data_IF_732783216179
#
_entry.id   IF_732783216179
#
_cell.length_a   1.000
_cell.length_b   1.000
_cell.length_c   1.000
_cell.angle_alpha   90.00
_cell.angle_beta   90.00
_cell.angle_gamma   90.00
#
_symmetry.space_group_name_H-M   'P 1'
#
loop_
_entity.id
_entity.type
_entity.pdbx_description
1 polymer ?
#
# COMPACT_ATOMS: atom_id res chain seq x y z
N UNK A 1 -41.95 -42.41 46.52
CA UNK A 1 -42.14 -42.31 45.26
C UNK A 1 -40.34 -41.52 45.29
N UNK A 2 -39.14 -42.62 44.29
CA UNK A 2 -37.98 -42.62 44.40
C UNK A 2 -37.58 -41.59 43.37
N UNK A 3 -37.11 -40.78 43.14
CA UNK A 3 -37.19 -39.25 41.95
C UNK A 3 -35.17 -39.67 41.83
N UNK A 4 -35.13 -40.53 40.78
CA UNK A 4 -33.63 -40.80 40.58
C UNK A 4 -33.45 -39.34 39.35
N UNK A 5 -32.57 -38.78 40.01
CA UNK A 5 -32.14 -37.39 39.11
C UNK A 5 -30.80 -37.67 38.53
N UNK A 6 -30.64 -38.31 37.38
CA UNK A 6 -29.75 -38.59 36.09
C UNK A 6 -29.22 -36.49 35.91
N UNK A 7 -28.26 -36.30 36.46
CA UNK A 7 -27.52 -35.47 36.00
C UNK A 7 -26.58 -35.87 35.17
N UNK A 8 -26.87 -35.27 33.74
CA UNK A 8 -26.37 -35.72 32.39
C UNK A 8 -25.39 -33.93 32.57
N UNK A 9 -23.90 -34.83 32.64
CA UNK A 9 -22.78 -33.85 32.45
C UNK A 9 -22.91 -33.70 31.34
N UNK A 10 -22.70 -32.26 30.97
CA UNK A 10 -22.80 -31.30 29.33
C UNK A 10 -20.88 -31.84 29.70
N UNK A 11 -20.19 -31.95 29.35
CA UNK A 11 -19.20 -32.34 28.33
C UNK A 11 -19.11 -30.86 27.41
N UNK A 12 -18.05 -29.66 27.34
CA UNK A 12 -18.14 -28.96 26.54
C UNK A 12 -17.41 -29.09 25.51
N UNK A 13 -17.75 -29.57 24.43
CA UNK A 13 -16.89 -29.87 23.65
C UNK A 13 -15.70 -28.65 22.64
N UNK A 14 -15.07 -28.68 23.21
CA UNK A 14 -13.81 -27.53 22.92
C UNK A 14 -13.44 -28.07 21.30
N UNK A 15 -14.22 -26.76 20.26
CA UNK A 15 -13.96 -27.20 18.77
C UNK A 15 -12.80 -26.55 18.57
N UNK A 16 -11.52 -27.88 18.76
CA UNK A 16 -9.88 -27.15 17.99
C UNK A 16 -10.96 -26.27 16.38
N UNK A 17 -10.99 -25.63 16.24
CA UNK A 17 -11.09 -25.12 14.68
C UNK A 17 -9.62 -24.47 13.77
N UNK A 18 -9.42 -24.65 12.88
CA UNK A 18 -7.99 -24.13 12.42
C UNK A 18 -8.19 -22.35 12.35
N UNK A 19 -6.80 -22.38 12.99
CA UNK A 19 -6.31 -21.19 12.87
C UNK A 19 -6.88 -20.60 11.43
N UNK A 20 -7.65 -19.18 11.71
CA UNK A 20 -7.68 -18.70 10.24
C UNK A 20 -6.48 -17.75 10.19
N UNK A 21 -6.08 -17.73 9.44
CA UNK A 21 -4.66 -16.87 8.89
C UNK A 21 -5.42 -15.47 7.89
N UNK A 22 -5.59 -14.42 8.50
CA UNK A 22 -6.00 -13.39 8.36
C UNK A 22 -4.92 -12.51 7.46
N UNK A 23 -3.73 -12.68 7.30
CA UNK A 23 -3.39 -11.99 6.61
C UNK A 23 -2.36 -12.72 5.31
N UNK A 24 -2.67 -11.90 4.13
CA UNK A 24 -1.91 -12.28 2.95
C UNK A 24 -0.38 -12.43 3.31
N UNK A 25 0.29 -13.36 2.59
CA UNK A 25 1.89 -13.83 2.73
C UNK A 25 2.15 -13.67 1.27
N UNK A 26 3.40 -13.33 0.98
CA UNK A 26 4.10 -13.17 -0.47
C UNK A 26 4.56 -14.76 -0.83
N UNK A 27 3.94 -15.26 -1.75
CA UNK A 27 3.91 -16.84 -2.06
C UNK A 27 4.89 -17.06 -3.09
N UNK A 28 5.48 -16.66 -4.03
CA UNK A 28 5.91 -16.24 -4.77
C UNK A 28 6.57 -14.32 -5.77
N UNK A 29 7.76 -14.78 -6.60
CA UNK A 29 8.14 -13.57 -7.83
C UNK A 29 8.73 -13.66 -8.80
N UNK A 30 7.98 -13.12 -10.09
CA UNK A 30 8.79 -13.44 -11.18
C UNK A 30 9.57 -11.80 -11.43
N UNK A 31 10.60 -11.93 -11.41
CA UNK A 31 11.83 -12.76 -11.48
C UNK A 31 11.59 -13.19 -10.00
N UNK A 32 12.34 -14.58 -10.03
CA UNK A 32 12.53 -15.34 -9.02
C UNK A 32 13.70 -14.79 -8.30
N UNK A 33 13.19 -14.74 -6.69
CA UNK A 33 13.55 -13.65 -5.63
C UNK A 33 15.50 -14.44 -6.08
N UNK A 34 16.47 -13.79 -5.90
CA UNK A 34 18.12 -14.28 -6.06
C UNK A 34 18.16 -14.68 -7.53
N UNK A 35 17.03 -14.90 -8.26
CA UNK A 35 17.55 -15.21 -9.57
C UNK A 35 18.50 -14.66 -10.50
N UNK A 36 18.72 -14.79 -11.98
CA UNK A 36 19.25 -14.31 -13.28
C UNK A 36 19.01 -13.92 -14.29
N UNK A 37 18.35 -13.20 -14.69
CA UNK A 37 17.84 -12.87 -15.87
C UNK A 37 18.33 -11.83 -17.01
N UNK A 38 17.95 -12.36 -18.48
CA UNK A 38 18.59 -10.91 -19.33
C UNK A 38 17.95 -9.93 -19.45
N UNK A 39 18.33 -9.06 -19.63
CA UNK A 39 18.21 -7.31 -19.61
C UNK A 39 16.78 -7.69 -21.16
N UNK A 40 15.78 -6.49 -20.66
CA UNK A 40 14.73 -6.66 -21.56
C UNK A 40 13.34 -5.92 -21.19
N UNK A 41 12.30 -6.12 -21.63
CA UNK A 41 10.98 -5.61 -21.15
C UNK A 41 10.86 -6.52 -20.12
N UNK A 42 10.89 -6.51 -18.62
CA UNK A 42 10.60 -7.06 -17.53
C UNK A 42 9.59 -7.42 -16.80
N UNK A 43 8.30 -8.51 -16.83
CA UNK A 43 7.02 -8.22 -15.81
C UNK A 43 7.86 -8.66 -14.57
N UNK A 44 7.26 -7.41 -13.53
CA UNK A 44 7.56 -7.60 -12.28
C UNK A 44 6.62 -8.08 -11.82
N UNK A 45 6.13 -9.13 -11.23
CA UNK A 45 5.26 -10.33 -10.35
C UNK A 45 5.29 -10.48 -9.36
N UNK A 46 4.35 -10.20 -8.13
CA UNK A 46 4.22 -10.50 -6.70
C UNK A 46 3.09 -11.57 -6.74
N UNK A 47 3.17 -12.60 -6.12
CA UNK A 47 1.81 -13.81 -6.07
C UNK A 47 2.10 -13.87 -4.64
N UNK A 48 0.74 -13.82 -4.17
CA UNK A 48 -0.13 -13.32 -2.60
C UNK A 48 -0.68 -14.81 -2.04
N UNK A 49 -0.91 -15.24 -1.10
CA UNK A 49 -1.25 -16.24 -0.49
C UNK A 49 -2.58 -16.50 -0.81
N UNK A 50 -3.88 -15.11 -0.89
CA UNK A 50 -4.88 -14.98 -1.26
C UNK A 50 -5.00 -13.40 -2.03
N UNK A 51 -6.23 -13.00 -2.48
CA UNK A 51 -6.93 -11.93 -3.16
C UNK A 51 -6.39 -10.52 -3.43
N UNK A 52 -5.81 -9.59 -2.94
CA UNK A 52 -5.22 -8.45 -2.71
C UNK A 52 -6.74 -7.66 -3.24
N UNK A 53 -6.81 -6.86 -2.05
CA UNK A 53 -7.52 -5.42 -2.07
C UNK A 53 -7.42 -4.69 -3.29
N UNK A 54 -8.15 -4.31 -4.50
CA UNK A 54 -7.81 -3.48 -5.61
C UNK A 54 -8.62 -2.30 -4.92
N UNK A 55 -8.26 -1.25 -4.60
CA UNK A 55 -8.28 0.13 -4.26
C UNK A 55 -8.17 1.25 -5.42
N UNK A 56 -7.87 0.31 -6.57
CA UNK A 56 -7.00 1.79 -7.45
C UNK A 56 -5.66 2.37 -7.29
N UNK A 57 -5.38 1.98 -5.87
CA UNK A 57 -3.78 2.77 -5.82
C UNK A 57 -3.45 1.72 -4.54
N UNK A 58 -4.51 0.18 -5.02
CA UNK A 58 -3.81 -0.80 -3.95
C UNK A 58 -2.64 -1.67 -3.93
N UNK A 59 -1.65 -1.16 -4.49
CA UNK A 59 -0.24 -1.92 -4.56
C UNK A 59 0.42 -0.62 -5.05
N UNK A 60 1.94 -0.89 -4.83
CA UNK A 60 2.87 0.42 -4.85
C UNK A 60 3.75 -0.94 -5.20
N UNK A 61 4.69 -0.84 -6.10
CA UNK A 61 6.03 -1.48 -6.21
C UNK A 61 7.20 -0.46 -7.16
N UNK A 62 7.99 -0.01 -6.02
CA UNK A 62 9.18 0.32 -6.68
C UNK A 62 10.59 -0.58 -6.66
N UNK A 63 10.99 0.04 -7.54
CA UNK A 63 12.48 -0.59 -8.30
C UNK A 63 13.62 -0.07 -8.58
N UNK A 64 14.39 -0.12 -7.78
CA UNK A 64 15.92 0.23 -8.13
C UNK A 64 17.06 -0.45 -8.63
N UNK A 65 17.67 0.07 -9.44
CA UNK A 65 19.20 -0.40 -10.14
C UNK A 65 19.97 -0.32 -9.55
N UNK A 66 21.45 -1.08 -9.63
CA UNK A 66 22.36 -1.32 -9.51
C UNK A 66 23.56 -0.24 -8.65
N UNK A 67 23.00 0.58 -9.28
CA UNK A 67 23.20 2.32 -8.87
C UNK A 67 22.35 2.97 -7.65
N UNK A 68 21.56 2.60 -7.09
CA UNK A 68 20.51 3.09 -6.44
C UNK A 68 19.54 3.74 -7.19
N UNK A 69 19.08 3.84 -8.59
CA UNK A 69 18.64 4.60 -9.04
C UNK A 69 17.48 4.09 -9.07
N UNK A 70 16.34 4.71 -9.35
CA UNK A 70 14.72 4.30 -9.58
C UNK A 70 14.64 3.93 -11.07
N UNK A 71 14.12 2.76 -10.90
CA UNK A 71 13.73 2.17 -12.39
C UNK A 71 12.59 2.74 -12.64
N UNK A 72 12.00 3.43 -14.06
CA UNK A 72 11.10 3.99 -14.48
C UNK A 72 10.50 2.67 -14.73
N UNK A 73 8.46 2.60 -14.57
CA UNK A 73 7.59 1.30 -14.67
C UNK A 73 6.72 2.23 -14.70
N UNK A 74 5.81 0.96 -15.32
CA UNK A 74 4.09 0.84 -15.52
C UNK A 74 3.89 0.84 -14.14
N UNK A 75 2.59 1.57 -13.65
CA UNK A 75 1.71 1.23 -12.52
C UNK A 75 1.32 0.25 -12.42
N UNK A 76 1.82 -0.22 -11.06
CA UNK A 76 1.22 -1.85 -10.20
C UNK A 76 -0.16 -1.82 -10.55
N UNK A 77 -0.46 -3.28 -10.99
CA UNK A 77 -2.16 -3.46 -11.20
C UNK A 77 -2.31 -4.65 -10.59
N UNK A 78 -3.66 -5.05 -9.73
CA UNK A 78 -3.65 -5.44 -9.18
C UNK A 78 -4.75 -6.77 -9.78
N UNK A 79 -4.59 -7.81 -9.98
CA UNK A 79 -5.61 -9.14 -10.07
C UNK A 79 -4.95 -10.35 -9.65
N UNK A 80 -6.74 -10.07 -8.87
CA UNK A 80 -6.69 -11.41 -8.13
C UNK A 80 -5.60 -11.28 -6.97
N UNK A 81 -5.00 -12.72 -7.06
CA UNK A 81 -3.37 -12.91 -6.15
C UNK A 81 -2.41 -12.05 -6.66
N UNK A 82 -2.57 -11.70 -7.38
CA UNK A 82 -1.42 -10.67 -8.24
C UNK A 82 -1.12 -9.29 -8.09
N UNK A 83 0.22 -8.98 -7.96
CA UNK A 83 0.47 -7.24 -7.71
C UNK A 83 1.88 -7.59 -8.83
N UNK A 84 0.93 -6.50 -10.08
CA UNK A 84 2.34 -6.66 -11.61
C UNK A 84 2.32 -5.32 -12.01
N UNK A 85 3.77 -5.26 -12.42
CA UNK A 85 4.01 -3.74 -13.05
C UNK A 85 5.40 -4.64 -13.92
N UNK A 86 5.81 -3.50 -15.27
CA UNK A 86 6.72 -3.42 -16.09
C UNK A 86 8.02 -2.63 -16.27
N UNK A 87 8.75 -2.80 -16.07
CA UNK A 87 10.16 -2.34 -16.43
C UNK A 87 10.98 -2.65 -17.19
N UNK A 88 11.87 -1.71 -18.10
CA UNK A 88 12.55 -1.85 -19.53
C UNK A 88 14.30 -1.91 -18.94
N UNK A 89 14.73 -2.49 -18.82
CA UNK A 89 16.03 -2.51 -18.58
C UNK A 89 17.18 -3.13 -19.21
N UNK A 90 18.32 -2.60 -18.78
CA UNK A 90 19.63 -3.12 -19.84
C UNK A 90 20.89 -2.64 -19.38
N UNK A 91 21.04 -2.04 -17.98
CA UNK A 91 21.96 -2.01 -16.66
C UNK A 91 22.31 -3.63 -16.06
N UNK A 92 23.59 -4.01 -16.44
CA UNK A 92 23.60 -5.44 -15.97
C UNK A 92 23.81 -5.19 -14.26
N UNK A 93 23.34 -6.21 -13.39
CA UNK A 93 23.38 -5.92 -11.92
C UNK A 93 22.39 -6.14 -11.15
N UNK A 94 22.10 -5.88 -10.12
CA UNK A 94 21.49 -6.53 -8.78
C UNK A 94 20.37 -5.45 -9.11
N UNK A 95 18.89 -5.60 -9.26
CA UNK A 95 17.91 -4.98 -8.77
C UNK A 95 17.05 -5.43 -7.56
N UNK A 96 16.84 -3.97 -6.78
CA UNK A 96 16.17 -4.13 -5.98
C UNK A 96 14.64 -3.92 -6.19
N UNK A 97 13.87 -4.69 -5.87
CA UNK A 97 12.31 -4.70 -5.79
C UNK A 97 12.11 -4.16 -4.22
N UNK A 98 11.12 -3.33 -4.12
CA UNK A 98 9.94 -2.57 -2.86
C UNK A 98 8.91 -2.72 -3.26
N UNK A 99 8.11 -3.77 -2.49
CA UNK A 99 6.67 -3.17 -2.88
C UNK A 99 5.77 -3.44 -1.08
N UNK A 100 4.84 -2.59 -1.37
CA UNK A 100 3.00 -2.83 -0.69
C UNK A 100 2.23 -3.21 -1.32
N UNK A 101 1.14 -3.66 -0.42
CA UNK A 101 -0.13 -4.12 -1.05
C UNK A 101 -1.14 -4.18 0.01
N UNK A 102 -2.51 -3.88 -0.39
CA UNK A 102 -3.36 -4.33 0.86
C UNK A 102 -3.89 -5.89 0.81
N UNK A 103 -3.52 -6.63 2.00
CA UNK A 103 -4.54 -7.80 2.01
C UNK A 103 -6.08 -7.78 1.84
N UNK A 104 -6.66 -9.03 1.33
CA UNK A 104 -8.19 -9.89 1.51
C UNK A 104 -8.84 -8.58 2.86
N UNK A 105 -7.91 -8.99 3.47
CA UNK A 105 -8.51 -8.80 5.15
C UNK A 105 -8.66 -7.06 5.41
N UNK A 106 -8.24 -6.46 4.42
CA UNK A 106 -7.76 -4.51 4.96
C UNK A 106 -6.33 -4.43 5.36
N UNK A 107 -5.54 -4.79 6.16
CA UNK A 107 -4.21 -4.78 6.37
C UNK A 107 -3.04 -4.45 5.48
N UNK A 108 -2.55 -3.36 5.19
CA UNK A 108 -1.43 -3.20 4.47
C UNK A 108 -0.23 -4.37 5.20
N UNK A 109 0.54 -4.82 3.66
CA UNK A 109 1.70 -5.65 4.06
C UNK A 109 2.65 -5.02 3.03
N UNK A 110 4.19 -5.27 3.19
CA UNK A 110 4.89 -5.19 2.48
C UNK A 110 6.46 -5.97 2.82
N UNK A 111 7.16 -5.81 1.43
CA UNK A 111 8.47 -6.79 1.46
C UNK A 111 9.25 -5.91 0.56
N UNK A 112 10.36 -6.90 0.11
CA UNK A 112 11.46 -6.51 -0.70
C UNK A 112 12.04 -7.78 -1.34
N UNK A 113 12.50 -7.82 -2.11
CA UNK A 113 13.25 -8.70 -2.51
C UNK A 113 14.54 -8.35 -3.84
N UNK A 114 15.38 -9.01 -4.40
CA UNK A 114 16.00 -8.53 -5.49
C UNK A 114 16.83 -9.73 -6.11
N UNK A 115 16.88 -9.31 -7.54
CA UNK A 115 17.30 -10.29 -8.83
C UNK A 115 18.14 -9.74 -9.71
N UNK A 116 19.31 -10.73 -10.18
CA UNK A 116 19.82 -10.03 -11.12
C UNK A 116 19.88 -9.81 -12.84
N UNK A 117 20.77 -9.07 -13.05
CA UNK A 117 20.14 -8.87 -14.82
C UNK A 117 21.81 -8.89 -15.20
N UNK A 118 21.42 -9.84 -16.32
CA UNK A 118 22.66 -9.72 -17.45
C UNK A 118 22.51 -9.04 -18.43
N UNK A 119 23.22 -8.63 -19.27
CA UNK A 119 22.95 -8.10 -20.81
C UNK A 119 23.76 -8.66 -21.84
N UNK A 120 24.04 -9.64 -22.17
CA UNK A 120 24.76 -9.98 -22.81
C UNK A 120 24.32 -10.03 -24.63
N UNK A 121 23.18 -9.97 -24.82
CA UNK A 121 22.33 -9.33 -26.24
C UNK A 121 22.88 -8.18 -26.37
N UNK A 122 23.28 -7.08 -25.47
CA UNK A 122 23.75 -5.25 -25.79
C UNK A 122 22.08 -4.91 -26.06
N UNK A 123 21.44 -5.45 -25.23
CA UNK A 123 19.95 -5.00 -25.24
C UNK A 123 20.04 -3.07 -25.15
N UNK A 124 19.38 -2.68 -25.35
CA UNK A 124 19.41 -0.64 -24.87
C UNK A 124 18.06 -0.51 -24.36
N UNK A 125 17.40 -0.31 -23.61
CA UNK A 125 16.26 0.31 -23.18
C UNK A 125 16.05 1.30 -23.52
N UNK A 126 14.78 1.13 -23.87
CA UNK A 126 13.89 2.42 -24.47
C UNK A 126 13.16 3.22 -23.44
N UNK A 127 12.88 2.63 -22.63
CA UNK A 127 11.65 3.02 -21.40
C UNK A 127 10.74 2.14 -21.56
N UNK A 128 9.62 2.31 -20.35
CA UNK A 128 7.93 2.14 -20.72
C UNK A 128 7.13 2.64 -21.05
N UNK A 129 6.05 2.40 -21.74
CA UNK A 129 5.37 2.96 -22.14
C UNK A 129 3.94 3.88 -20.58
N UNK A 130 3.96 5.12 -21.01
CA UNK A 130 3.03 5.74 -19.93
C UNK A 130 3.30 5.24 -18.56
N UNK A 131 4.75 5.85 -18.21
CA UNK A 131 5.51 5.41 -16.84
C UNK A 131 4.74 5.65 -16.04
N UNK A 132 4.67 5.48 -14.89
CA UNK A 132 3.77 5.63 -13.81
C UNK A 132 4.72 6.95 -13.04
N UNK A 133 4.03 8.00 -13.12
CA UNK A 133 4.35 9.35 -12.77
C UNK A 133 3.92 8.96 -11.10
N UNK A 134 5.05 8.72 -10.21
CA UNK A 134 5.05 8.92 -8.61
C UNK A 134 5.06 10.46 -8.51
N UNK A 135 3.57 11.13 -8.79
CA UNK A 135 3.24 12.27 -7.96
C UNK A 135 4.02 12.76 -7.07
N UNK A 136 5.40 13.11 -6.75
CA UNK A 136 5.48 13.72 -5.12
C UNK A 136 4.30 15.33 -5.46
N UNK A 137 3.49 14.64 -5.06
CA UNK A 137 2.46 15.71 -4.57
C UNK A 137 3.34 16.92 -3.28
N UNK A 138 4.03 17.38 -3.70
CA UNK A 138 4.36 18.78 -2.94
C UNK A 138 3.11 18.92 -2.14
N UNK A 139 3.31 18.66 -0.86
CA UNK A 139 1.94 19.21 0.14
C UNK A 139 2.25 20.57 0.30
N UNK A 140 1.19 21.34 -0.51
CA UNK A 140 1.06 22.74 -0.93
C UNK A 140 0.78 23.20 0.94
N UNK A 141 1.81 23.53 2.05
CA UNK A 141 0.87 23.75 2.96
C UNK A 141 -0.19 24.04 3.52
N UNK A 142 -1.37 23.85 3.87
CA UNK A 142 -2.72 24.03 4.20
C UNK A 142 -2.86 25.45 3.95
N UNK A 143 -3.08 26.20 3.36
CA UNK A 143 -3.58 27.26 3.60
C UNK A 143 -4.45 27.82 4.63
N UNK A 144 -4.01 28.16 6.11
CA UNK A 144 -5.21 28.11 7.11
C UNK A 144 -5.86 29.87 6.65
N UNK A 145 -6.80 29.89 6.22
CA UNK A 145 -7.27 31.23 6.66
C UNK A 145 -7.75 31.78 7.46
N UNK A 146 -6.37 32.88 8.31
CA UNK A 146 -6.23 34.05 9.36
C UNK A 146 -7.23 34.91 9.03
N UNK A 147 -7.54 35.23 8.36
CA UNK A 147 -8.57 35.82 8.19
C UNK A 147 -9.97 36.05 8.69
N UNK A 148 -10.25 34.77 8.70
CA UNK A 148 -11.48 34.05 9.91
C UNK A 148 -11.17 34.27 11.18
N UNK A 149 -10.04 34.33 11.75
CA UNK A 149 -10.37 34.59 12.97
C UNK A 149 -10.07 36.04 13.55
N UNK A 150 -10.10 37.25 12.75
CA UNK A 150 -10.14 38.34 12.82
C UNK A 150 -11.54 38.55 12.51
N UNK A 151 -12.55 38.47 11.64
CA UNK A 151 -13.76 38.21 11.84
C UNK A 151 -14.68 37.74 12.75
N UNK A 152 -14.09 36.68 13.59
CA UNK A 152 -14.53 36.26 15.27
C UNK A 152 -14.15 37.08 15.60
N UNK A 153 -13.33 38.11 15.93
CA UNK A 153 -12.93 39.06 16.94
C UNK A 153 -13.74 40.05 17.31
N UNK A 154 -14.04 40.61 15.95
CA UNK A 154 -14.67 42.09 15.49
C UNK A 154 -16.07 41.69 15.96
N UNK A 155 -16.97 40.39 15.29
CA UNK A 155 -18.13 40.57 15.76
C UNK A 155 -18.38 40.17 17.40
N UNK A 156 -17.53 39.64 18.04
CA UNK A 156 -17.33 39.22 20.06
C UNK A 156 -17.46 40.52 20.39
N UNK A 157 -16.57 41.59 19.77
CA UNK A 157 -16.67 43.03 20.38
C UNK A 157 -17.70 43.79 20.28
N UNK A 158 -17.80 43.88 19.20
CA UNK A 158 -19.61 44.54 18.40
C UNK A 158 -20.85 44.29 19.44
N UNK A 159 -20.83 42.55 19.56
CA UNK A 159 -21.74 41.99 20.68
C UNK A 159 -21.75 42.55 22.13
N UNK A 160 -20.19 42.39 22.65
CA UNK A 160 -20.03 42.53 23.89
C UNK A 160 -20.27 44.40 24.36
N UNK A 161 -20.35 45.10 22.70
CA UNK A 161 -20.31 46.32 22.85
C UNK A 161 -21.80 46.95 22.86
N UNK A 162 -22.91 45.85 22.70
CA UNK A 162 -24.43 46.17 22.39
C UNK A 162 -24.97 45.49 23.63
N UNK A 163 -24.36 44.57 24.38
CA UNK A 163 -24.53 43.99 25.48
C UNK A 163 -24.33 45.15 26.80
N UNK A 164 -23.39 45.48 27.38
CA UNK A 164 -22.66 46.57 28.07
C UNK A 164 -23.33 47.63 27.56
N UNK A 165 -24.02 48.54 26.79
CA UNK A 165 -23.93 49.88 26.66
C UNK A 165 -25.53 50.03 27.74
N UNK A 166 -25.48 51.06 28.68
CA UNK A 166 -26.13 51.25 29.12
C UNK A 166 -27.52 51.69 28.52
N UNK A 167 -28.84 51.06 29.27
CA UNK A 167 -30.28 51.52 28.47
C UNK A 167 -30.70 52.45 29.36
N UNK A 168 -30.23 53.89 28.89
CA UNK A 168 -30.91 55.00 29.57
C UNK A 168 -32.13 54.55 29.55
N UNK A 169 -32.80 55.10 30.72
CA UNK A 169 -34.68 54.91 30.76
C UNK A 169 -35.19 55.90 30.65
#
# INVERSE_FOLDING_TARGET
MKFNWIAAALLPAVLLGPAAVAHDELVGTSPAAGSVVEAGQLPIELEFSNELLDLGSGAEIVITDPSSKLVPSQCAIIDGTFARTLIDVDLAGEYQVAWRAVSGDGHPIEGSFSFQVTNTSGYQATGVAEPCLISAAAEEPAQFNYWLLFGSLTLVAIGLFFYLRPRKK
#
